data_IF_847353128704
#
_entry.id   IF_847353128704
#
_cell.length_a   1.000
_cell.length_b   1.000
_cell.length_c   1.000
_cell.angle_alpha   90.00
_cell.angle_beta   90.00
_cell.angle_gamma   90.00
#
_symmetry.space_group_name_H-M   'P 1'
#
loop_
_entity.id
_entity.type
_entity.pdbx_description
1 polymer ?
#
# COMPACT_ATOMS: atom_id res chain seq x y z
N UNK A 1 -8.00 9.26 5.95
CA UNK A 1 -7.79 8.71 4.53
C UNK A 1 -8.71 7.80 4.31
N UNK A 2 -9.37 7.26 3.52
CA UNK A 2 -10.50 6.03 3.27
C UNK A 2 -9.65 5.17 2.26
N UNK A 3 -8.68 4.48 2.42
CA UNK A 3 -8.18 3.07 1.72
C UNK A 3 -9.06 1.87 2.69
N UNK A 4 -9.67 1.14 2.04
CA UNK A 4 -10.28 -0.38 2.41
C UNK A 4 -9.14 -1.22 2.80
N UNK A 5 -9.75 -2.67 3.12
CA UNK A 5 -8.71 -3.67 3.57
C UNK A 5 -8.24 -4.19 1.70
N UNK A 6 -9.43 -4.30 1.04
CA UNK A 6 -8.92 -5.01 -0.23
C UNK A 6 -8.32 -3.98 -1.34
N UNK A 7 -7.81 -2.45 -0.67
CA UNK A 7 -6.36 -1.66 -1.63
C UNK A 7 -5.28 -2.12 -0.91
N UNK A 8 -5.61 -2.60 -0.21
CA UNK A 8 -3.84 -3.08 0.58
C UNK A 8 -3.98 -4.49 0.01
N UNK A 9 -5.03 -5.69 0.37
CA UNK A 9 -4.62 -6.76 -0.60
C UNK A 9 -4.26 -6.73 -1.67
N UNK A 10 -4.67 -6.20 -2.56
CA UNK A 10 -4.31 -5.42 -3.92
C UNK A 10 -2.76 -5.35 -4.11
N UNK A 11 -2.67 -3.95 -3.30
CA UNK A 11 -1.11 -3.73 -3.17
C UNK A 11 0.12 -5.64 -2.81
N UNK A 12 -0.28 -6.08 -1.85
CA UNK A 12 0.34 -7.72 -1.56
C UNK A 12 0.02 -8.39 -2.47
N UNK A 13 -1.13 -8.40 -3.33
CA UNK A 13 -0.48 -9.40 -4.90
C UNK A 13 -0.24 -9.03 -5.71
N UNK A 14 0.08 -7.48 -6.36
CA UNK A 14 0.90 -7.15 -6.89
C UNK A 14 2.55 -7.32 -7.34
N UNK A 15 2.93 -7.68 -5.97
CA UNK A 15 4.38 -7.58 -6.14
C UNK A 15 4.99 -8.34 -4.86
N UNK A 16 6.32 -8.60 -4.53
CA UNK A 16 7.44 -9.55 -3.18
C UNK A 16 7.61 -8.17 -2.77
N UNK A 17 7.18 -7.59 -1.34
CA UNK A 17 7.61 -6.68 -0.68
C UNK A 17 8.81 -7.27 -0.06
N UNK A 18 9.91 -6.56 0.60
CA UNK A 18 10.70 -6.74 1.66
C UNK A 18 10.47 -5.82 2.57
N UNK A 19 10.23 -4.61 2.26
CA UNK A 19 9.93 -3.26 3.36
C UNK A 19 8.73 -2.23 2.88
N UNK A 20 8.26 -1.31 3.97
CA UNK A 20 7.60 -0.63 3.74
C UNK A 20 7.83 0.69 2.59
N UNK A 21 9.07 1.01 2.04
CA UNK A 21 9.91 1.67 1.28
C UNK A 21 9.29 0.86 -0.07
N UNK A 22 9.35 -0.54 0.05
CA UNK A 22 9.44 -1.07 -1.44
C UNK A 22 8.32 -0.26 -1.84
N UNK A 23 6.87 -0.84 -1.19
CA UNK A 23 5.58 -0.71 -1.58
C UNK A 23 5.63 0.37 -2.04
N UNK A 24 6.15 1.77 -1.18
CA UNK A 24 6.34 3.24 -1.51
C UNK A 24 6.73 3.37 -3.00
N UNK A 25 7.97 3.33 -2.78
CA UNK A 25 8.43 3.10 -4.56
C UNK A 25 7.68 2.57 -5.47
N UNK A 26 6.93 1.81 -5.27
CA UNK A 26 5.83 1.18 -5.94
C UNK A 26 5.10 1.68 -6.55
N UNK A 27 4.34 2.28 -5.76
CA UNK A 27 2.93 3.08 -5.76
C UNK A 27 3.49 4.40 -6.19
N UNK A 28 4.67 5.27 -5.74
CA UNK A 28 4.98 6.45 -6.47
C UNK A 28 5.22 6.20 -8.08
N UNK A 29 5.77 4.81 -8.26
CA UNK A 29 5.73 4.72 -9.63
C UNK A 29 4.72 4.72 -10.81
N UNK A 30 3.79 4.58 -10.39
CA UNK A 30 2.14 4.37 -10.70
C UNK A 30 1.84 3.20 -11.17
N UNK A 31 0.55 3.29 -11.33
CA UNK A 31 -0.22 2.10 -11.49
C UNK A 31 -0.02 1.74 -13.11
N UNK A 32 0.55 0.68 -13.68
CA UNK A 32 0.36 0.37 -15.48
C UNK A 32 -0.68 0.48 -15.27
N UNK A 33 -1.16 0.18 -17.24
CA UNK A 33 -2.34 0.49 -17.93
C UNK A 33 -2.62 -0.74 -17.94
N UNK A 34 -2.43 -1.96 -17.61
CA UNK A 34 -3.31 -3.17 -16.88
C UNK A 34 -3.69 -3.20 -15.89
N UNK A 35 -2.95 -2.51 -14.89
CA UNK A 35 -3.42 -2.39 -13.30
C UNK A 35 -4.63 -0.90 -13.72
N UNK A 36 -4.38 -0.34 -14.10
CA UNK A 36 -5.61 0.86 -14.65
C UNK A 36 -7.16 0.05 -15.05
N UNK A 37 -6.80 -0.86 -16.03
CA UNK A 37 -8.13 -1.35 -16.55
C UNK A 37 -8.78 -2.54 -15.76
N UNK A 38 -7.86 -3.47 -14.69
CA UNK A 38 -9.12 -4.53 -13.50
C UNK A 38 -9.37 -2.99 -13.03
N UNK A 39 -9.26 -1.81 -12.39
CA UNK A 39 -10.33 -1.23 -11.40
C UNK A 39 -10.43 -1.63 -10.31
N UNK A 40 -8.94 -2.68 -9.69
CA UNK A 40 -8.91 -3.17 -8.10
C UNK A 40 -8.57 -1.92 -7.61
N UNK A 41 -7.28 -1.08 -8.03
CA UNK A 41 -6.91 -0.02 -7.28
C UNK A 41 -7.06 1.24 -7.80
N UNK A 42 -7.67 2.31 -7.52
CA UNK A 42 -8.11 3.62 -7.89
C UNK A 42 -6.62 4.50 -7.99
N UNK A 43 -6.74 5.47 -9.14
CA UNK A 43 -5.53 6.30 -8.96
C UNK A 43 -5.48 7.14 -7.76
N UNK A 44 -6.55 7.60 -7.01
CA UNK A 44 -6.92 8.28 -5.91
C UNK A 44 -6.46 7.34 -5.28
N UNK A 45 -6.44 5.99 -4.75
CA UNK A 45 -6.67 5.29 -3.70
C UNK A 45 -4.38 4.85 -4.11
N UNK A 46 -4.19 4.98 -4.69
CA UNK A 46 -3.11 4.67 -5.53
C UNK A 46 -2.24 5.33 -4.91
N UNK A 47 -2.44 7.08 -4.72
CA UNK A 47 -1.88 8.23 -4.82
C UNK A 47 -2.09 8.04 -3.04
N UNK A 48 -2.96 8.20 -2.93
CA UNK A 48 -3.42 8.01 -0.79
C UNK A 48 -2.12 6.92 -0.11
N UNK A 49 -2.21 5.56 -0.44
CA UNK A 49 -1.51 4.53 0.35
C UNK A 49 0.14 5.05 0.54
N UNK A 50 0.61 5.70 -0.31
CA UNK A 50 2.11 6.15 -0.23
C UNK A 50 2.54 6.56 1.27
N UNK A 51 1.31 7.46 1.57
CA UNK A 51 1.48 8.27 2.93
C UNK A 51 1.51 7.26 3.88
N UNK A 52 0.52 6.87 4.01
CA UNK A 52 0.29 5.79 5.05
C UNK A 52 1.51 4.74 4.69
N UNK A 53 2.07 4.00 4.23
CA UNK A 53 3.01 3.19 4.21
C UNK A 53 4.60 3.89 4.42
N UNK A 54 4.89 5.27 4.55
CA UNK A 54 6.01 6.27 4.74
C UNK A 54 5.41 6.68 5.98
N UNK A 55 3.98 6.79 6.34
CA UNK A 55 4.12 6.67 8.32
C UNK A 55 4.92 5.51 8.43
N UNK A 56 4.10 4.63 8.70
CA UNK A 56 5.02 3.20 9.09
C UNK A 56 6.57 3.09 8.85
N UNK A 57 7.03 3.26 7.71
CA UNK A 57 8.59 4.00 8.29
C UNK A 57 8.90 4.73 8.81
N UNK A 58 8.33 5.75 8.78
CA UNK A 58 9.03 6.86 9.40
C UNK A 58 8.68 6.85 11.23
N UNK A 59 7.63 5.90 11.84
CA UNK A 59 7.25 5.49 13.22
C UNK A 59 8.54 4.19 13.52
N UNK A 60 9.08 3.65 12.37
CA UNK A 60 10.33 2.32 12.62
C UNK A 60 9.20 1.21 13.20
N UNK A 61 7.58 1.35 12.52
CA UNK A 61 7.31 0.06 12.66
C UNK A 61 7.88 -1.16 11.93
N UNK A 62 7.45 -2.63 12.20
CA UNK A 62 8.42 -3.53 11.54
C UNK A 62 7.35 -3.62 10.66
N UNK A 63 8.36 -4.49 9.60
CA UNK A 63 7.47 -4.69 7.91
C UNK A 63 6.83 -6.16 8.31
N UNK A 64 5.54 -6.37 7.66
CA UNK A 64 4.84 -7.67 7.42
C UNK A 64 4.71 -7.92 6.31
N UNK A 65 4.61 -9.19 5.39
CA UNK A 65 4.41 -9.55 4.50
C UNK A 65 2.86 -10.31 4.63
N UNK A 66 2.61 -10.10 5.92
CA UNK A 66 0.95 -10.44 6.03
C UNK A 66 -0.22 -9.09 5.83
N UNK A 67 -0.85 -8.80 4.67
CA UNK A 67 -1.63 -7.81 4.12
C UNK A 67 -2.51 -7.67 5.46
N UNK A 68 -3.19 -8.57 6.05
CA UNK A 68 -4.00 -7.92 7.31
C UNK A 68 -3.86 -7.27 8.39
N UNK A 69 -1.78 -7.73 8.40
CA UNK A 69 -1.46 -6.94 9.93
C UNK A 69 -0.99 -5.74 8.89
N UNK A 70 -0.44 -5.67 7.90
CA UNK A 70 -0.70 -4.74 7.21
C UNK A 70 -1.67 -3.37 7.38
N UNK A 71 -2.33 -3.89 6.90
CA UNK A 71 -3.85 -2.97 7.42
C UNK A 71 -3.82 -2.58 8.19
N UNK A 72 -3.87 -3.28 9.76
CA UNK A 72 -4.28 -3.14 10.63
C UNK A 72 -3.16 -2.10 11.54
N UNK A 73 -1.59 -2.28 10.99
CA UNK A 73 -0.67 -1.11 10.92
C UNK A 73 -0.94 0.37 10.25
N UNK A 74 -1.03 0.13 9.14
CA UNK A 74 -2.31 1.35 8.50
C UNK A 74 -3.52 2.34 9.31
N UNK A 75 -3.94 1.26 10.01
CA UNK A 75 -5.19 2.10 10.94
C UNK A 75 -4.58 2.46 12.00
N UNK A 76 -2.94 2.44 12.61
CA UNK A 76 -2.67 3.08 13.86
C UNK A 76 -2.07 4.34 13.35
N UNK A 77 -1.88 4.80 12.00
CA UNK A 77 -0.95 5.94 11.25
C UNK A 77 -1.98 6.76 10.72
N UNK A 78 -3.45 6.31 10.63
CA UNK A 78 -4.57 7.25 9.91
C UNK A 78 -4.63 8.63 10.65
#
# INVERSE_FOLDING_TARGET
MNYQKSDVEVVYRRGDWNSWSDIVRWLERGLSRDQQADNELSEAESRQLPDGFRRLDQKGERFTDDPAGAYRALQSVQ
#
